data_IF_037868155773
#
_entry.id   IF_037868155773
#
_cell.length_a   1.000
_cell.length_b   1.000
_cell.length_c   1.000
_cell.angle_alpha   90.00
_cell.angle_beta   90.00
_cell.angle_gamma   90.00
#
_symmetry.space_group_name_H-M   'P 1'
#
loop_
_entity.id
_entity.type
_entity.pdbx_description
1 polymer ?
#
# COMPACT_ATOMS: atom_id res chain seq x y z
N UNK A 1 -20.59 -28.31 11.22
CA UNK A 1 -20.72 -27.15 11.15
C UNK A 1 -20.64 -25.82 9.86
N UNK A 2 -21.54 -24.99 9.35
CA UNK A 2 -20.96 -24.23 8.43
C UNK A 2 -20.92 -23.11 9.32
N UNK A 3 -19.45 -22.26 9.17
CA UNK A 3 -18.75 -21.20 9.98
C UNK A 3 -18.80 -19.84 8.69
N UNK A 4 -19.00 -18.72 9.47
CA UNK A 4 -19.07 -17.60 9.53
C UNK A 4 -18.08 -16.70 9.66
N UNK A 5 -16.95 -16.12 9.26
CA UNK A 5 -15.74 -15.13 9.81
C UNK A 5 -16.68 -14.02 9.59
N UNK A 6 -16.94 -13.02 10.59
CA UNK A 6 -17.92 -12.05 10.67
C UNK A 6 -16.76 -10.73 11.21
N UNK A 7 -16.58 -9.73 10.19
CA UNK A 7 -15.99 -8.36 11.27
C UNK A 7 -16.75 -7.56 12.01
N UNK A 8 -16.62 -7.26 13.12
CA UNK A 8 -17.27 -6.54 14.08
C UNK A 8 -16.68 -5.17 14.32
N UNK A 9 -17.51 -4.11 14.82
CA UNK A 9 -16.50 -2.76 14.94
C UNK A 9 -16.15 -2.19 13.82
N UNK A 10 -15.28 -1.12 14.18
CA UNK A 10 -14.86 -0.28 13.32
C UNK A 10 -13.05 -0.45 13.09
N UNK A 11 -12.45 0.31 11.83
CA UNK A 11 -11.43 -0.48 11.50
C UNK A 11 -10.25 -0.13 12.28
N UNK A 12 -9.91 0.54 13.82
CA UNK A 12 -8.85 0.87 14.14
C UNK A 12 -9.58 0.55 15.60
N UNK A 13 -10.91 -0.10 15.74
CA UNK A 13 -11.35 -0.60 17.24
C UNK A 13 -11.96 -2.05 16.70
N UNK A 14 -12.35 -2.81 15.50
CA UNK A 14 -12.88 -3.86 16.06
C UNK A 14 -12.54 -5.11 16.07
N UNK A 15 -13.00 -6.14 16.23
CA UNK A 15 -12.71 -7.75 16.83
C UNK A 15 -13.24 -8.57 15.81
N UNK A 16 -12.69 -9.65 15.33
CA UNK A 16 -13.61 -11.21 14.87
C UNK A 16 -14.70 -11.74 16.13
N UNK A 17 -15.62 -12.02 15.39
CA UNK A 17 -16.38 -12.86 15.74
C UNK A 17 -16.35 -13.65 14.42
N UNK A 18 -17.19 -15.10 15.18
CA UNK A 18 -17.46 -16.59 14.12
C UNK A 18 -18.99 -16.77 14.57
N UNK A 19 -19.78 -16.63 13.88
CA UNK A 19 -21.04 -17.37 13.86
C UNK A 19 -20.90 -19.04 13.42
N UNK A 20 -21.93 -19.85 13.99
CA UNK A 20 -21.51 -21.24 13.37
C UNK A 20 -22.97 -21.96 14.01
N UNK A 21 -23.23 -22.84 12.76
CA UNK A 21 -24.82 -23.68 12.84
C UNK A 21 -24.08 -24.64 12.29
N UNK A 22 -25.34 -25.97 12.59
CA UNK A 22 -25.50 -27.09 11.67
C UNK A 22 -25.95 -27.05 10.51
N UNK A 23 -27.05 -25.42 10.48
CA UNK A 23 -27.82 -25.64 8.75
C UNK A 23 -27.27 -24.38 8.12
N UNK A 24 -27.04 -24.29 6.96
CA UNK A 24 -26.67 -22.94 6.34
C UNK A 24 -27.43 -22.27 6.81
N UNK A 25 -28.87 -22.37 6.70
CA UNK A 25 -29.84 -21.19 6.59
C UNK A 25 -29.81 -20.85 8.70
N UNK A 26 -29.05 -21.83 9.23
CA UNK A 26 -29.23 -21.08 10.80
C UNK A 26 -30.75 -21.84 11.09
N UNK A 27 -30.59 -21.85 12.70
CA UNK A 27 -30.02 -20.59 13.57
C UNK A 27 -29.16 -20.83 13.91
N UNK A 28 -27.99 -19.69 13.84
CA UNK A 28 -26.33 -19.15 13.82
C UNK A 28 -26.47 -18.82 15.46
N UNK A 29 -25.80 -19.58 16.04
CA UNK A 29 -25.09 -18.81 17.46
C UNK A 29 -23.60 -18.01 16.82
N UNK A 30 -22.93 -17.16 17.65
CA UNK A 30 -21.53 -16.39 17.47
C UNK A 30 -21.31 -16.46 18.98
N UNK A 31 -19.83 -16.36 18.98
CA UNK A 31 -18.70 -15.93 19.80
C UNK A 31 -17.92 -15.03 19.17
N UNK A 32 -17.30 -13.99 20.07
CA UNK A 32 -16.03 -13.07 19.73
C UNK A 32 -14.74 -14.27 19.82
N UNK A 33 -14.37 -14.01 18.91
CA UNK A 33 -13.00 -15.18 18.78
C UNK A 33 -11.66 -14.20 18.97
N UNK A 34 -11.32 -13.31 18.59
CA UNK A 34 -10.01 -13.04 18.57
C UNK A 34 -10.74 -10.57 18.72
N UNK A 35 -9.89 -10.22 19.82
CA UNK A 35 -10.21 -8.75 20.20
C UNK A 35 -8.41 -8.80 20.40
N UNK A 36 -8.34 -7.24 20.55
CA UNK A 36 -6.91 -6.72 20.56
C UNK A 36 -6.68 -7.14 22.29
N UNK A 37 -7.26 -7.26 23.00
CA UNK A 37 -6.84 -7.69 24.43
C UNK A 37 -5.84 -6.62 25.13
N UNK A 38 -4.94 -6.98 25.26
CA UNK A 38 -3.45 -5.87 25.81
C UNK A 38 -2.61 -6.25 25.16
N UNK A 39 -2.88 -6.50 23.70
CA UNK A 39 -1.86 -6.05 22.49
C UNK A 39 -1.68 -5.12 21.90
N UNK A 40 -0.49 -4.43 21.59
CA UNK A 40 -0.39 -3.29 20.67
C UNK A 40 -1.01 -3.43 19.07
N UNK A 41 -1.35 -4.76 19.05
CA UNK A 41 -2.50 -4.71 17.61
C UNK A 41 -3.86 -4.42 17.36
N UNK A 42 -3.95 -3.08 17.56
CA UNK A 42 -5.73 -2.98 17.38
C UNK A 42 -6.23 -3.32 15.96
N UNK A 43 -7.52 -3.48 16.25
CA UNK A 43 -8.46 -3.36 15.28
C UNK A 43 -8.67 -5.11 14.90
N UNK A 44 -7.89 -6.18 15.55
CA UNK A 44 -7.74 -7.34 14.96
C UNK A 44 -8.94 -7.69 14.20
N UNK A 45 -9.49 -7.68 12.93
CA UNK A 45 -10.67 -8.39 12.57
C UNK A 45 -10.21 -8.35 10.91
N UNK A 46 -11.84 -8.27 10.08
CA UNK A 46 -12.05 -8.63 8.60
C UNK A 46 -10.56 -9.74 8.13
N UNK A 47 -10.21 -10.77 8.75
CA UNK A 47 -9.62 -11.75 8.27
C UNK A 47 -10.35 -12.96 7.62
N UNK A 48 -8.94 -14.14 7.50
CA UNK A 48 -9.35 -15.00 6.83
C UNK A 48 -8.73 -16.26 7.82
N UNK A 49 -9.26 -17.19 8.06
CA UNK A 49 -9.07 -18.77 8.19
C UNK A 49 -7.99 -19.40 6.92
N UNK A 50 -6.87 -19.74 7.22
CA UNK A 50 -5.96 -20.34 6.28
C UNK A 50 -5.50 -21.47 7.21
N UNK A 51 -5.66 -22.94 6.57
CA UNK A 51 -4.84 -24.41 7.26
C UNK A 51 -3.24 -24.32 6.28
N UNK A 52 -2.41 -24.95 6.91
CA UNK A 52 -1.46 -25.76 6.23
C UNK A 52 -1.59 -26.83 5.78
N UNK A 53 -0.48 -27.78 4.91
CA UNK A 53 -0.78 -29.07 4.35
C UNK A 53 -0.17 -29.86 5.10
N UNK A 54 0.31 -29.77 6.82
CA UNK A 54 0.64 -30.24 7.56
C UNK A 54 -0.80 -30.31 8.55
N UNK A 55 -2.03 -29.37 8.43
CA UNK A 55 -2.78 -29.74 9.17
C UNK A 55 -2.65 -28.52 10.26
N UNK A 56 -2.21 -27.26 10.25
CA UNK A 56 -2.25 -26.29 11.43
C UNK A 56 -2.86 -25.30 11.04
N UNK A 57 -3.78 -24.62 12.10
CA UNK A 57 -4.73 -23.48 11.60
C UNK A 57 -4.14 -22.35 11.66
N UNK A 58 -4.32 -21.33 11.04
CA UNK A 58 -4.17 -19.87 11.24
C UNK A 58 -4.74 -19.07 10.57
N UNK A 59 -4.78 -17.86 11.43
CA UNK A 59 -5.46 -16.72 10.76
C UNK A 59 -5.00 -15.57 10.30
N UNK A 60 -5.63 -14.69 9.31
CA UNK A 60 -4.94 -13.52 8.72
C UNK A 60 -5.21 -12.81 8.92
N UNK A 61 -5.26 -11.04 9.55
CA UNK A 61 -6.07 -9.86 9.82
C UNK A 61 -5.13 -9.03 9.81
N UNK A 62 -5.83 -8.22 9.54
CA UNK A 62 -4.78 -6.44 9.95
C UNK A 62 -4.97 -5.70 10.97
N UNK A 63 -3.87 -5.18 10.75
CA UNK A 63 -3.60 -3.75 11.90
C UNK A 63 -3.83 -2.42 11.13
N UNK A 64 -4.76 -1.23 11.79
CA UNK A 64 -4.94 -0.06 10.88
C UNK A 64 -3.50 0.62 11.46
N UNK A 65 -2.49 0.90 10.81
CA UNK A 65 -1.37 1.74 11.40
C UNK A 65 -1.54 3.21 9.99
N UNK A 66 -2.72 3.85 9.98
CA UNK A 66 -2.91 5.27 9.37
C UNK A 66 -2.04 5.44 8.20
N UNK A 67 -1.25 6.34 7.85
CA UNK A 67 -0.84 6.47 6.74
C UNK A 67 0.24 5.19 5.64
N UNK A 68 0.65 4.14 6.81
CA UNK A 68 1.19 2.92 6.44
C UNK A 68 0.33 1.84 5.60
N UNK A 69 -1.20 2.61 6.30
CA UNK A 69 -2.23 1.19 5.78
C UNK A 69 -2.48 0.30 6.99
N UNK A 70 -3.02 -0.94 6.02
CA UNK A 70 -3.41 -1.98 6.83
C UNK A 70 -2.31 -3.18 6.60
N UNK A 71 -1.10 -3.04 7.78
CA UNK A 71 -0.54 -3.90 8.26
C UNK A 71 -0.93 -5.60 7.99
N UNK A 72 -0.80 -6.53 7.69
CA UNK A 72 -1.18 -7.84 7.71
C UNK A 72 -0.51 -8.86 8.74
N UNK A 73 -1.48 -9.10 9.50
CA UNK A 73 -1.00 -10.21 10.56
C UNK A 73 -1.14 -11.42 10.81
N UNK A 74 -0.29 -12.56 10.92
CA UNK A 74 -0.43 -13.85 10.78
C UNK A 74 -0.74 -13.81 12.56
N UNK A 75 -1.64 -14.79 12.57
CA UNK A 75 -2.36 -15.59 13.88
C UNK A 75 -2.42 -17.02 14.54
N UNK A 76 -1.84 -17.91 15.35
CA UNK A 76 -1.77 -18.96 15.48
C UNK A 76 -3.35 -19.10 15.66
N UNK A 77 -4.12 -20.12 15.36
CA UNK A 77 -5.55 -20.57 15.27
C UNK A 77 -5.42 -21.95 16.28
N UNK A 78 -6.28 -22.52 17.03
CA UNK A 78 -6.88 -23.62 16.80
C UNK A 78 -8.10 -23.60 17.21
N UNK A 79 -8.86 -24.84 17.23
CA UNK A 79 -10.30 -25.61 17.24
C UNK A 79 -10.29 -26.26 18.78
N UNK A 80 -11.11 -25.37 19.62
CA UNK A 80 -11.88 -25.91 20.48
C UNK A 80 -13.11 -26.13 21.30
N UNK A 81 -13.77 -26.88 21.38
CA UNK A 81 -15.37 -27.36 21.35
C UNK A 81 -15.85 -27.09 20.15
N UNK A 82 -15.57 -26.54 18.89
CA UNK A 82 -15.99 -26.74 17.40
C UNK A 82 -16.13 -25.08 17.68
N UNK A 83 -15.60 -24.05 18.28
CA UNK A 83 -14.63 -22.95 17.89
C UNK A 83 -13.70 -22.75 17.85
N UNK A 84 -13.34 -21.54 17.14
CA UNK A 84 -12.06 -21.13 16.78
C UNK A 84 -11.45 -20.20 18.09
N UNK A 85 -9.83 -20.49 18.25
CA UNK A 85 -9.67 -19.76 19.50
C UNK A 85 -8.51 -19.06 18.61
N UNK A 86 -8.41 -17.85 18.16
CA UNK A 86 -7.17 -16.86 17.18
C UNK A 86 -6.72 -15.94 18.36
N UNK A 87 -5.04 -16.63 18.33
CA UNK A 87 -4.13 -15.99 19.13
C UNK A 87 -4.22 -16.54 20.28
N UNK A 88 -3.35 -15.81 21.59
CA UNK A 88 -3.62 -16.78 23.09
C UNK A 88 -4.54 -15.88 23.31
N UNK A 89 -5.40 -16.68 24.20
CA UNK A 89 -6.69 -16.88 25.14
C UNK A 89 -5.95 -17.27 26.47
N UNK A 90 -5.85 -16.18 27.21
CA UNK A 90 -4.49 -15.83 28.32
C UNK A 90 -5.97 -16.40 29.55
N UNK A 91 -7.35 -16.04 29.99
CA UNK A 91 -8.35 -16.13 30.41
C UNK A 91 -9.01 -17.42 30.34
N UNK A 92 -9.05 -17.84 29.13
CA UNK A 92 -9.44 -18.98 28.75
C UNK A 92 -11.22 -19.06 28.59
N UNK A 93 -11.48 -17.76 28.06
CA UNK A 93 -13.17 -17.30 27.72
C UNK A 93 -13.76 -17.55 26.57
N UNK A 94 -12.43 -18.13 25.33
CA UNK A 94 -12.55 -18.54 23.95
C UNK A 94 -12.06 -17.50 23.35
N UNK A 95 -11.82 -15.90 23.57
CA UNK A 95 -11.44 -14.77 22.64
C UNK A 95 -9.49 -14.45 22.90
N UNK A 96 -8.81 -15.08 22.05
CA UNK A 96 -7.63 -14.74 21.89
C UNK A 96 -7.20 -12.97 21.62
N UNK A 97 -6.09 -12.45 22.02
CA UNK A 97 -5.27 -11.91 21.69
C UNK A 97 -4.23 -11.60 20.85
N UNK A 98 -4.12 -10.82 19.79
CA UNK A 98 -2.97 -11.34 19.29
C UNK A 98 -1.50 -11.24 19.22
N UNK A 99 -0.91 -11.90 19.05
CA UNK A 99 0.52 -12.21 19.71
C UNK A 99 1.60 -11.87 18.80
N UNK A 100 2.87 -11.08 19.03
CA UNK A 100 3.71 -10.45 18.09
C UNK A 100 4.86 -10.95 17.24
N UNK A 101 4.97 -12.50 18.22
CA UNK A 101 6.26 -13.11 17.97
C UNK A 101 4.99 -15.00 17.95
N UNK A 102 5.78 -15.54 17.14
CA UNK A 102 5.06 -17.20 17.12
C UNK A 102 6.21 -17.86 16.20
N UNK A 103 6.05 -19.10 16.75
CA UNK A 103 6.78 -19.98 15.93
C UNK A 103 5.95 -20.22 14.42
N UNK A 104 7.03 -20.23 13.43
CA UNK A 104 6.04 -20.40 12.02
C UNK A 104 5.12 -21.39 11.62
N UNK A 105 4.55 -21.14 10.39
CA UNK A 105 3.72 -22.41 10.07
C UNK A 105 4.28 -23.49 9.61
N UNK A 106 4.27 -24.37 10.42
CA UNK A 106 4.64 -25.64 9.22
C UNK A 106 4.00 -26.24 8.20
N UNK A 107 4.66 -25.83 6.75
CA UNK A 107 4.23 -25.94 5.76
C UNK A 107 4.51 -27.40 4.86
N UNK A 108 5.42 -27.89 5.63
CA UNK A 108 5.90 -28.99 4.95
C UNK A 108 7.52 -28.79 4.25
N UNK A 109 7.84 -27.58 4.09
CA UNK A 109 9.25 -27.20 3.83
C UNK A 109 9.82 -25.93 4.47
N UNK A 110 10.84 -25.90 4.34
CA UNK A 110 11.65 -24.67 4.79
C UNK A 110 11.84 -23.77 3.49
N UNK A 111 11.34 -22.72 3.61
CA UNK A 111 11.74 -21.75 2.83
C UNK A 111 13.03 -20.75 3.57
N UNK A 112 13.39 -20.19 2.59
CA UNK A 112 14.23 -18.69 2.79
C UNK A 112 14.11 -17.82 3.63
N UNK A 113 14.49 -16.88 4.37
CA UNK A 113 13.91 -15.77 4.97
C UNK A 113 13.85 -14.91 3.36
N UNK A 114 12.84 -14.36 3.56
CA UNK A 114 12.90 -13.44 2.17
C UNK A 114 12.14 -12.01 2.79
N UNK A 115 12.59 -10.63 2.66
CA UNK A 115 11.73 -9.61 2.46
C UNK A 115 10.81 -9.49 0.66
N UNK A 116 9.36 -8.28 0.72
CA UNK A 116 9.46 -7.87 -0.40
C UNK A 116 10.15 -7.23 -1.28
N UNK A 117 10.34 -7.31 -2.45
CA UNK A 117 11.22 -6.71 -3.73
C UNK A 117 10.77 -5.34 -2.97
N UNK A 118 11.51 -4.15 -3.12
CA UNK A 118 11.69 -2.78 -2.81
C UNK A 118 12.37 -2.07 -3.74
N UNK A 119 13.35 -2.33 -4.16
CA UNK A 119 14.03 -1.88 -5.47
C UNK A 119 13.85 -2.57 -6.76
N UNK A 120 13.66 -1.43 -7.79
CA UNK A 120 13.48 -2.51 -9.21
C UNK A 120 14.32 -1.86 -10.37
N UNK A 121 15.19 -2.53 -10.74
CA UNK A 121 16.17 -2.13 -11.68
C UNK A 121 15.52 -2.32 -13.40
N UNK A 122 14.22 -2.17 -13.53
CA UNK A 122 13.35 -2.64 -14.66
C UNK A 122 13.65 -3.75 -15.47
N UNK A 123 14.60 -5.08 -15.31
CA UNK A 123 15.62 -5.65 -16.24
C UNK A 123 14.24 -7.00 -16.56
N UNK A 124 12.95 -6.57 -16.15
CA UNK A 124 11.82 -8.07 -16.61
C UNK A 124 11.41 -6.94 -18.05
N UNK A 125 10.09 -7.88 -18.30
CA UNK A 125 9.66 -7.25 -19.71
C UNK A 125 8.21 -7.34 -19.29
N UNK A 126 7.83 -7.11 -17.98
CA UNK A 126 6.48 -7.14 -17.24
C UNK A 126 6.65 -6.13 -16.01
N UNK A 127 5.96 -5.32 -15.57
CA UNK A 127 5.87 -4.99 -14.07
C UNK A 127 6.19 -5.89 -12.88
N UNK A 128 7.08 -5.28 -12.22
CA UNK A 128 7.31 -6.42 -10.83
C UNK A 128 5.93 -5.76 -10.00
N UNK A 129 5.52 -6.96 -8.60
CA UNK A 129 4.36 -6.96 -8.20
C UNK A 129 3.97 -6.26 -7.18
N UNK A 130 5.12 -5.41 -6.79
CA UNK A 130 5.04 -4.63 -5.78
C UNK A 130 4.59 -3.01 -6.55
N UNK A 131 4.39 -2.76 -7.90
CA UNK A 131 4.31 -2.09 -8.50
C UNK A 131 2.51 -1.69 -9.22
N UNK A 132 2.13 -0.49 -8.76
CA UNK A 132 0.65 -0.66 -8.94
C UNK A 132 0.23 0.40 -9.92
N UNK A 133 -0.66 0.98 -10.90
CA UNK A 133 -1.47 2.17 -11.53
C UNK A 133 -2.12 2.53 -10.25
N UNK A 134 -2.50 3.66 -10.33
CA UNK A 134 -3.49 4.77 -9.67
C UNK A 134 -4.93 4.17 -10.13
N UNK A 135 -4.73 3.99 -11.85
CA UNK A 135 -6.56 3.56 -12.01
C UNK A 135 -6.19 2.58 -12.80
N UNK A 136 -7.02 1.54 -13.30
CA UNK A 136 -7.01 0.53 -14.37
C UNK A 136 -5.95 0.74 -15.38
N UNK A 137 -5.39 -0.48 -15.59
CA UNK A 137 -4.07 -0.28 -16.47
C UNK A 137 -5.06 0.05 -18.17
N UNK A 138 -4.05 0.48 -18.40
CA UNK A 138 -4.15 0.92 -19.83
C UNK A 138 -2.67 0.73 -20.30
N UNK A 139 -2.23 -0.41 -21.14
CA UNK A 139 -1.18 -0.76 -22.40
C UNK A 139 -0.64 0.17 -22.71
N UNK A 140 -1.13 1.59 -22.89
CA UNK A 140 -0.23 2.46 -23.76
C UNK A 140 0.03 3.53 -22.69
N UNK A 141 0.24 3.69 -21.02
CA UNK A 141 0.73 4.31 -20.48
C UNK A 141 2.92 3.72 -20.03
N UNK A 142 2.88 2.14 -20.56
CA UNK A 142 4.32 1.45 -20.45
C UNK A 142 5.00 1.06 -21.56
N UNK A 143 6.16 0.50 -21.48
CA UNK A 143 6.90 -0.12 -22.19
C UNK A 143 8.14 -0.45 -21.76
N UNK A 144 7.97 -1.85 -21.25
CA UNK A 144 9.10 -2.21 -20.24
C UNK A 144 10.31 -2.65 -21.18
N UNK A 145 11.38 -2.23 -21.08
CA UNK A 145 12.34 -2.72 -22.20
C UNK A 145 13.39 -3.93 -20.97
N UNK A 146 13.16 -4.37 -20.38
CA UNK A 146 13.79 -5.33 -20.01
C UNK A 146 15.45 -5.77 -20.25
N UNK A 147 15.88 -5.67 -21.26
CA UNK A 147 17.40 -5.98 -21.91
C UNK A 147 17.85 -4.71 -21.72
N UNK A 148 17.08 -3.71 -21.24
CA UNK A 148 18.18 -2.11 -20.81
C UNK A 148 17.79 -1.67 -20.03
N UNK A 149 17.46 -2.64 -18.38
CA UNK A 149 16.87 -1.97 -17.57
C UNK A 149 15.58 -0.55 -17.06
N UNK A 150 15.09 -1.04 -18.05
CA UNK A 150 14.25 0.74 -18.39
C UNK A 150 12.65 0.06 -18.15
N UNK A 151 12.01 1.17 -17.65
CA UNK A 151 10.67 1.37 -17.99
C UNK A 151 10.37 2.87 -18.72
N UNK A 152 9.86 2.66 -20.28
CA UNK A 152 9.48 4.23 -20.42
C UNK A 152 7.94 4.54 -20.33
N UNK A 153 7.76 5.10 -19.55
CA UNK A 153 6.55 6.12 -19.31
C UNK A 153 6.34 7.11 -20.76
N UNK A 154 4.61 6.81 -21.27
CA UNK A 154 4.26 7.77 -21.83
C UNK A 154 3.54 8.38 -21.30
N UNK A 155 3.40 10.21 -21.21
CA UNK A 155 2.93 10.65 -21.28
C UNK A 155 1.42 10.76 -21.70
N UNK A 156 0.00 11.00 -20.76
CA UNK A 156 -1.43 10.91 -21.62
C UNK A 156 -1.94 11.89 -21.22
N UNK A 157 -2.90 12.24 -21.97
CA UNK A 157 -3.73 13.40 -21.54
C UNK A 157 -4.58 13.16 -20.03
N UNK A 158 -4.49 14.50 -19.57
CA UNK A 158 -5.46 14.58 -18.33
C UNK A 158 -6.81 14.62 -18.64
N UNK A 159 -7.54 14.18 -17.61
CA UNK A 159 -8.90 14.39 -17.73
C UNK A 159 -9.46 15.96 -18.18
N UNK A 160 -10.38 16.01 -18.73
CA UNK A 160 -10.90 17.62 -18.04
C UNK A 160 -11.24 18.32 -17.20
N UNK A 161 -11.43 17.52 -16.59
CA UNK A 161 -11.93 17.80 -14.75
C UNK A 161 -10.74 18.35 -14.14
N UNK A 162 -9.30 17.93 -14.84
CA UNK A 162 -8.17 17.23 -13.60
C UNK A 162 -7.91 19.00 -12.95
N UNK A 163 -7.75 18.91 -11.62
CA UNK A 163 -7.48 19.78 -11.10
C UNK A 163 -5.99 19.51 -10.10
N UNK A 164 -5.56 18.31 -10.19
CA UNK A 164 -4.11 17.76 -9.20
C UNK A 164 -3.78 16.31 -9.80
N UNK A 165 -2.52 15.95 -9.40
CA UNK A 165 -2.27 14.81 -9.86
C UNK A 165 -2.98 13.57 -9.09
N UNK A 166 -4.31 13.44 -8.15
CA UNK A 166 -5.35 12.68 -7.42
C UNK A 166 -6.30 12.69 -8.96
N UNK A 167 -6.28 13.64 -9.78
CA UNK A 167 -6.93 12.90 -10.92
C UNK A 167 -6.28 11.96 -12.64
N UNK A 168 -5.28 12.02 -11.82
CA UNK A 168 -4.07 11.67 -13.03
C UNK A 168 -4.25 10.15 -12.88
N UNK A 169 -4.63 9.40 -14.38
CA UNK A 169 -4.75 7.78 -13.97
C UNK A 169 -3.48 7.51 -14.09
N UNK A 170 -2.66 7.71 -15.06
CA UNK A 170 -1.13 6.81 -15.27
C UNK A 170 0.19 7.09 -14.47
N UNK A 171 -0.44 7.26 -12.65
CA UNK A 171 0.43 7.34 -11.76
C UNK A 171 1.41 6.10 -11.33
N UNK A 172 2.62 5.38 -11.69
CA UNK A 172 3.05 4.33 -11.27
C UNK A 172 3.06 4.09 -9.59
N UNK A 173 2.84 3.65 -8.92
CA UNK A 173 3.04 3.43 -7.84
C UNK A 173 3.57 2.28 -6.97
N UNK A 174 4.37 2.88 -5.75
CA UNK A 174 4.62 1.77 -5.07
C UNK A 174 4.36 2.00 -3.80
N UNK A 175 3.71 1.07 -2.58
CA UNK A 175 3.52 1.00 -1.22
C UNK A 175 4.92 1.57 -0.27
N UNK A 176 4.60 2.66 0.46
CA UNK A 176 6.13 2.72 1.07
C UNK A 176 6.74 1.68 2.07
N UNK A 177 7.64 1.13 2.15
CA UNK A 177 8.27 0.01 2.69
C UNK A 177 8.52 -0.06 4.26
N UNK A 178 8.63 1.12 4.66
CA UNK A 178 8.60 1.39 6.26
C UNK A 178 8.77 2.58 6.55
N UNK A 179 9.13 3.54 7.95
CA UNK A 179 8.40 4.65 8.20
C UNK A 179 9.74 5.68 8.21
N UNK A 180 11.03 4.82 8.10
CA UNK A 180 12.39 5.54 7.69
C UNK A 180 12.92 4.89 6.63
N UNK A 181 12.68 5.45 5.29
CA UNK A 181 13.85 5.15 4.54
C UNK A 181 14.23 6.29 3.09
N UNK A 182 15.00 5.91 2.05
CA UNK A 182 14.86 6.73 1.39
C UNK A 182 15.19 6.15 -0.28
N UNK A 183 14.19 6.83 -1.40
CA UNK A 183 13.82 6.41 -2.48
C UNK A 183 14.91 7.37 -3.34
N UNK A 184 15.54 6.74 -4.47
CA UNK A 184 16.63 7.41 -5.61
C UNK A 184 15.34 6.94 -6.92
N UNK A 185 15.68 7.96 -7.49
CA UNK A 185 14.79 7.15 -8.91
C UNK A 185 16.14 8.16 -9.92
N UNK A 186 16.40 6.89 -10.82
CA UNK A 186 16.78 8.13 -12.61
C UNK A 186 16.16 8.28 -13.29
N UNK A 187 15.99 9.14 -13.99
CA UNK A 187 15.04 10.04 -14.89
C UNK A 187 15.74 10.59 -16.15
N UNK A 188 15.23 10.07 -16.95
CA UNK A 188 15.62 10.84 -18.37
C UNK A 188 14.44 11.17 -18.49
N UNK A 189 14.18 12.54 -19.04
CA UNK A 189 12.96 13.12 -19.41
C UNK A 189 12.91 13.61 -21.01
N UNK A 190 12.42 12.99 -22.09
CA UNK A 190 12.54 13.03 -23.21
C UNK A 190 10.92 13.86 -23.59
N UNK A 191 10.46 15.22 -23.26
CA UNK A 191 9.16 15.13 -23.87
C UNK A 191 9.50 16.07 -25.57
N UNK A 192 8.45 15.81 -25.89
CA UNK A 192 8.18 16.54 -27.62
C UNK A 192 7.94 18.26 -27.59
N UNK A 193 9.10 18.69 -28.51
CA UNK A 193 8.53 19.87 -28.65
C UNK A 193 6.81 20.73 -29.02
N UNK A 194 6.09 19.48 -29.67
CA UNK A 194 4.67 19.93 -30.04
C UNK A 194 3.68 20.38 -28.83
N UNK A 195 4.01 19.24 -27.90
CA UNK A 195 3.31 19.04 -26.12
C UNK A 195 4.05 19.74 -25.08
N UNK A 196 3.47 21.41 -24.64
CA UNK A 196 4.28 22.14 -23.90
C UNK A 196 3.18 21.34 -22.52
N UNK A 197 3.73 21.90 -21.52
CA UNK A 197 3.12 21.13 -20.37
C UNK A 197 3.30 19.80 -19.41
N UNK A 198 4.22 18.85 -20.71
CA UNK A 198 4.05 17.69 -20.39
C UNK A 198 5.38 17.52 -18.84
N UNK A 199 4.74 16.56 -17.79
CA UNK A 199 5.07 16.68 -17.04
C UNK A 199 5.66 15.36 -16.53
N UNK A 200 6.75 15.16 -15.39
CA UNK A 200 7.16 13.57 -15.24
C UNK A 200 8.39 13.78 -13.39
N UNK A 201 8.02 12.90 -13.10
CA UNK A 201 9.01 13.04 -11.61
C UNK A 201 8.62 11.88 -10.34
N UNK A 202 9.06 12.80 -9.53
CA UNK A 202 9.14 11.74 -8.59
C UNK A 202 7.97 12.12 -7.68
N UNK A 203 7.19 11.81 -6.94
CA UNK A 203 5.96 12.09 -5.43
C UNK A 203 5.50 11.16 -4.41
N UNK A 204 5.73 11.75 -3.30
CA UNK A 204 5.10 10.92 -2.42
C UNK A 204 3.62 11.73 -1.98
N UNK A 205 2.34 10.63 -2.07
CA UNK A 205 1.35 10.62 -2.28
C UNK A 205 0.33 9.81 -1.63
N UNK A 206 -0.44 10.55 -0.94
CA UNK A 206 -1.63 10.15 0.23
C UNK A 206 -2.75 11.39 -0.30
N UNK A 207 -3.51 11.13 0.24
CA UNK A 207 -4.15 12.61 0.39
C UNK A 207 -4.11 13.64 0.16
N UNK A 208 -2.62 13.94 0.57
CA UNK A 208 -1.69 14.97 0.38
C UNK A 208 -0.80 14.41 -0.79
N UNK A 209 -0.04 15.33 -1.26
CA UNK A 209 1.21 14.62 -1.79
C UNK A 209 2.66 15.85 -1.94
N UNK A 210 3.49 15.65 -2.02
CA UNK A 210 5.03 16.75 -2.10
C UNK A 210 5.31 15.79 -3.32
N UNK A 211 6.27 16.74 -4.16
CA UNK A 211 7.22 15.93 -5.00
C UNK A 211 7.97 16.48 -5.86
N UNK A 212 8.63 16.38 -6.56
CA UNK A 212 9.83 16.98 -7.66
C UNK A 212 9.82 16.82 -8.91
N UNK A 213 8.83 17.65 -9.73
CA UNK A 213 8.27 17.22 -11.12
C UNK A 213 9.09 18.26 -12.08
N UNK A 214 9.21 17.54 -12.67
CA UNK A 214 9.94 18.30 -14.28
C UNK A 214 8.82 18.41 -15.14
N UNK A 215 8.77 19.51 -15.59
CA UNK A 215 7.82 20.43 -16.63
C UNK A 215 8.44 20.92 -18.50
N UNK A 216 7.98 20.62 -19.42
CA UNK A 216 8.18 20.82 -20.28
C UNK A 216 7.73 22.16 -20.03
N UNK A 217 8.35 23.32 -20.35
CA UNK A 217 7.67 24.87 -20.74
C UNK A 217 8.04 25.58 -22.12
N UNK A 218 7.97 26.38 -22.54
CA UNK A 218 7.67 27.63 -22.96
C UNK A 218 9.28 27.64 -23.43
N UNK A 219 9.95 27.40 -21.71
CA UNK A 219 11.15 28.33 -22.03
C UNK A 219 12.51 27.27 -21.80
N UNK A 220 11.88 25.97 -22.49
CA UNK A 220 13.14 25.07 -21.70
C UNK A 220 12.20 24.10 -20.15
N UNK A 221 13.56 22.75 -20.05
CA UNK A 221 12.75 21.96 -18.95
C UNK A 221 12.89 22.71 -17.45
N UNK A 222 12.12 22.57 -16.46
CA UNK A 222 11.83 23.59 -15.08
C UNK A 222 11.84 21.97 -14.34
N UNK A 223 12.34 22.20 -13.70
CA UNK A 223 12.53 21.18 -11.81
C UNK A 223 11.26 22.21 -11.00
N UNK A 224 10.54 21.56 -10.28
CA UNK A 224 9.43 22.14 -9.59
C UNK A 224 9.67 21.24 -8.36
N UNK A 225 9.74 22.00 -7.21
CA UNK A 225 9.13 21.41 -5.91
C UNK A 225 7.74 21.95 -5.69
N UNK A 226 6.63 20.85 -6.03
CA UNK A 226 5.53 20.97 -5.03
C UNK A 226 4.68 20.68 -4.40
N UNK A 227 3.88 20.86 -4.01
CA UNK A 227 3.05 20.17 -2.53
C UNK A 227 1.81 20.63 -2.98
N UNK A 228 0.48 19.58 -2.46
CA UNK A 228 -0.64 19.85 -2.65
C UNK A 228 -1.64 18.83 -1.43
N UNK A 229 -1.73 19.94 -0.39
CA UNK A 229 -2.64 19.52 0.68
C UNK A 229 -4.08 18.93 0.12
N UNK A 230 -4.95 18.04 0.99
CA UNK A 230 -6.75 17.64 0.46
C UNK A 230 -6.21 17.61 -1.04
N UNK A 231 -5.01 16.74 -1.72
CA UNK A 231 -5.65 16.93 -3.00
C UNK A 231 -6.82 15.79 -3.44
N UNK A 232 -7.39 14.94 -3.04
CA UNK A 232 -8.51 13.85 -3.02
C UNK A 232 -9.78 15.01 -2.84
N UNK A 233 -9.80 16.26 -2.19
CA UNK A 233 -10.77 17.33 -2.91
C UNK A 233 -10.45 18.36 -3.42
N UNK A 234 -9.76 18.38 -4.33
CA UNK A 234 -9.51 18.61 -5.67
C UNK A 234 -8.82 20.05 -4.65
N UNK A 235 -7.98 20.56 -4.55
CA UNK A 235 -7.24 21.61 -4.42
C UNK A 235 -6.12 21.79 -5.67
N UNK A 236 -5.68 22.95 -5.21
CA UNK A 236 -4.97 23.72 -5.97
C UNK A 236 -3.61 22.66 -5.82
N UNK A 237 -1.87 22.48 -6.67
CA UNK A 237 -0.94 22.19 -6.54
C UNK A 237 -0.44 23.77 -6.20
N UNK A 238 0.75 23.79 -5.23
CA UNK A 238 1.20 24.68 -4.36
C UNK A 238 2.62 24.26 -5.37
N UNK A 239 3.51 25.28 -6.49
CA UNK A 239 5.10 25.48 -6.51
C UNK A 239 5.63 26.17 -5.42
N UNK A 240 6.45 25.58 -4.52
CA UNK A 240 7.17 25.92 -3.64
C UNK A 240 8.11 26.85 -3.99
N UNK A 241 9.31 26.00 -5.02
CA UNK A 241 10.33 26.30 -5.73
C UNK A 241 10.85 25.41 -6.78
N UNK A 242 11.25 26.23 -7.71
CA UNK A 242 11.48 26.13 -9.48
C UNK A 242 13.15 26.13 -9.39
N UNK A 243 14.07 25.81 -10.46
CA UNK A 243 15.16 25.65 -11.18
C UNK A 243 15.35 25.04 -12.55
N UNK A 244 15.19 26.03 -13.56
CA UNK A 244 15.80 24.94 -14.83
C UNK A 244 17.01 24.27 -14.87
N UNK A 245 16.78 23.76 -15.81
CA UNK A 245 17.31 22.19 -15.96
C UNK A 245 18.09 22.12 -17.28
N UNK A 246 19.12 22.02 -17.45
CA UNK A 246 19.95 22.03 -18.95
C UNK A 246 20.46 20.24 -19.29
N UNK A 247 19.74 19.99 -18.03
CA UNK A 247 19.75 18.40 -18.50
C UNK A 247 19.33 17.61 -18.61
N UNK A 248 18.32 16.78 -19.54
CA UNK A 248 17.29 15.49 -19.46
C UNK A 248 17.04 14.40 -18.67
N UNK A 249 18.39 14.08 -17.88
CA UNK A 249 18.58 13.32 -17.07
C UNK A 249 19.31 13.56 -15.59
N UNK A 250 18.60 13.09 -14.81
CA UNK A 250 18.63 13.64 -13.21
C UNK A 250 18.59 12.56 -12.81
N UNK A 251 18.96 12.82 -11.45
CA UNK A 251 18.81 11.85 -9.95
C UNK A 251 17.54 12.30 -9.42
N UNK A 252 16.21 12.12 -9.23
CA UNK A 252 15.59 12.19 -7.80
C UNK A 252 15.32 11.56 -6.38
N UNK A 253 15.59 12.39 -5.71
CA UNK A 253 15.54 11.58 -4.36
C UNK A 253 14.87 12.22 -3.66
N UNK A 254 13.94 11.17 -2.56
CA UNK A 254 12.84 11.35 -1.29
C UNK A 254 13.11 10.69 -0.22
N UNK A 255 14.16 11.48 0.58
CA UNK A 255 14.02 11.08 1.91
C UNK A 255 13.09 10.91 3.07
N UNK A 256 12.23 9.85 3.18
CA UNK A 256 11.31 9.26 4.33
C UNK A 256 11.63 9.12 5.64
N UNK A 257 11.38 10.03 6.82
CA UNK A 257 11.81 9.83 8.01
C UNK A 257 10.40 10.26 9.04
N UNK A 258 10.30 8.99 10.03
CA UNK A 258 9.37 9.25 10.87
C UNK A 258 9.80 9.87 12.16
N UNK A 259 9.64 10.83 12.70
CA UNK A 259 9.81 11.52 13.74
C UNK A 259 9.35 10.89 15.07
N UNK A 260 8.60 9.44 15.01
CA UNK A 260 7.35 9.01 15.71
C UNK A 260 6.20 9.65 16.09
N UNK A 261 6.38 10.46 15.14
CA UNK A 261 4.90 11.61 15.11
C UNK A 261 3.64 10.65 14.27
N UNK A 262 2.74 10.82 13.99
CA UNK A 262 1.80 10.44 13.30
C UNK A 262 2.07 11.34 11.94
N UNK A 263 2.41 10.66 11.08
CA UNK A 263 2.51 11.46 9.63
C UNK A 263 0.63 11.64 9.59
N UNK A 264 0.35 12.86 9.40
CA UNK A 264 -0.48 13.51 9.72
C UNK A 264 -1.25 12.46 9.20
N UNK A 265 -2.55 12.70 9.99
CA UNK A 265 -4.20 11.76 9.42
C UNK A 265 -4.85 11.82 8.20
N UNK A 266 -3.95 10.61 7.43
CA UNK A 266 -5.27 10.75 6.26
C UNK A 266 -5.93 9.45 6.79
N UNK A 267 -7.82 10.04 7.14
CA UNK A 267 -8.61 8.73 7.58
C UNK A 267 -8.35 7.92 6.13
N UNK A 268 -7.81 7.00 5.88
CA UNK A 268 -7.64 5.65 5.25
C UNK A 268 -6.74 5.83 3.97
N UNK A 269 -6.02 6.75 4.28
CA UNK A 269 -5.36 6.78 2.60
C UNK A 269 -3.95 5.91 3.22
N UNK A 270 -3.36 5.76 1.47
CA UNK A 270 -1.77 4.88 1.71
C UNK A 270 -0.85 6.27 1.45
N UNK A 271 0.00 6.21 2.02
CA UNK A 271 0.89 7.29 1.48
C UNK A 271 2.07 6.05 0.32
N UNK A 272 2.00 6.60 -0.92
CA UNK A 272 2.65 5.40 -1.80
C UNK A 272 4.00 6.45 -2.61
N UNK A 273 4.80 6.01 -2.99
CA UNK A 273 5.81 6.40 -3.50
C UNK A 273 5.52 6.50 -5.24
N UNK A 274 5.45 7.65 -5.58
CA UNK A 274 5.04 7.63 -7.18
C UNK A 274 6.07 7.95 -8.24
N UNK A 275 5.87 7.28 -9.22
CA UNK A 275 6.96 7.45 -10.81
C UNK A 275 5.86 7.88 -11.59
N UNK A 276 5.94 8.92 -12.11
CA UNK A 276 4.84 9.27 -13.31
C UNK A 276 5.41 10.18 -14.42
N UNK A 277 4.36 10.00 -15.51
CA UNK A 277 4.79 10.88 -16.59
C UNK A 277 3.48 11.15 -17.41
N UNK A 278 2.61 12.24 -16.95
CA UNK A 278 1.99 13.23 -17.10
C UNK A 278 1.69 14.37 -18.33
#
# INVERSE_FOLDING_TARGET
YYYIFHPAGGVPTGWQVVLRSKNVYGPYEWKKVLAQGNSPINGPHQGAWVDTPTGEDWFLHFQDVGAYGRLVHLQPMKWVNDWPVIGIDKDGDGCGDPVLVHTKPNVGKTYPIRTPQESDEFDGYTLSPQWQWHANINEKWAYYAGDRGIVRLYSYPVVKEYKNLWDAANLLLQKTPSDNFTATMKLTFKPTEKYKGERTGLVVMGLDYAGLILENTDKGLVLSQVSCPKADKGTSETVNSTVDLKDNTIYLRAKFTSDGKKISKSEGGHDLLVMSHF
#
